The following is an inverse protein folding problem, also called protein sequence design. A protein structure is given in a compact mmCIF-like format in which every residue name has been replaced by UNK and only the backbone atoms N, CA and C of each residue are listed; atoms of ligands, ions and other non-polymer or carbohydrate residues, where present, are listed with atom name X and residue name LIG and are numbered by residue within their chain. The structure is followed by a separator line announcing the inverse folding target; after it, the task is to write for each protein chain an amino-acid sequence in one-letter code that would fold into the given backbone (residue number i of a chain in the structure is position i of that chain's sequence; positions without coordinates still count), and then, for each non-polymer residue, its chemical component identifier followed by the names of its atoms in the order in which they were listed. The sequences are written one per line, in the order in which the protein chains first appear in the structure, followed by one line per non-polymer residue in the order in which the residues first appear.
data_IF_837844700277
#
_entry.id   IF_837844700277
#
_cell.length_a   1.000
_cell.length_b   1.000
_cell.length_c   1.000
_cell.angle_alpha   90.00
_cell.angle_beta   90.00
_cell.angle_gamma   90.00
#
_symmetry.space_group_name_H-M   'P 1'
#
loop_
_entity.id
_entity.type
_entity.pdbx_description
1 polymer ?
#
# COMPACT_ATOMS: atom_id res chain seq x y z
N UNK A 1 -10.01 0.67 31.00
CA UNK A 1 -11.90 0.12 30.54
C UNK A 1 -12.20 1.12 29.09
N UNK A 2 -11.98 0.70 28.15
CA UNK A 2 -12.85 1.31 27.30
C UNK A 2 -14.21 1.31 27.73
N UNK A 3 -15.18 2.39 27.12
CA UNK A 3 -16.56 2.39 27.05
C UNK A 3 -17.15 1.58 26.96
N UNK A 4 -18.49 0.69 27.37
CA UNK A 4 -19.63 -0.27 27.25
C UNK A 4 -19.64 0.04 25.55
N UNK A 5 -19.99 1.25 25.08
CA UNK A 5 -20.46 1.50 23.90
C UNK A 5 -19.48 0.98 22.71
N UNK A 6 -18.23 0.63 23.30
CA UNK A 6 -17.34 0.27 21.79
C UNK A 6 -17.17 -1.39 22.23
N UNK A 7 -18.07 -2.30 22.84
CA UNK A 7 -17.97 -3.35 23.16
C UNK A 7 -19.18 -4.18 22.44
N UNK A 8 -20.52 -3.95 22.00
CA UNK A 8 -21.65 -4.01 21.57
C UNK A 8 -21.79 -3.35 19.89
N UNK A 9 -20.85 -2.51 19.76
CA UNK A 9 -21.29 -1.65 18.55
C UNK A 9 -20.18 -2.23 17.30
N UNK A 10 -20.15 -3.42 16.48
CA UNK A 10 -19.89 -3.74 15.57
C UNK A 10 -20.54 -3.46 14.64
N UNK A 11 -20.93 -2.23 14.42
CA UNK A 11 -21.61 -1.99 13.15
C UNK A 11 -21.93 -2.99 12.26
N UNK A 12 -20.84 -3.47 11.41
CA UNK A 12 -20.87 -4.40 10.37
C UNK A 12 -19.97 -5.76 11.16
N UNK A 13 -20.42 -6.80 10.54
CA UNK A 13 -19.69 -8.34 11.05
C UNK A 13 -18.36 -8.02 10.47
N UNK A 14 -17.07 -8.17 10.71
CA UNK A 14 -15.58 -7.78 10.35
C UNK A 14 -15.47 -9.18 8.78
N UNK A 15 -15.70 -8.77 7.66
CA UNK A 15 -15.72 -10.08 6.30
C UNK A 15 -14.13 -10.70 7.05
N UNK A 16 -14.83 -12.16 6.99
CA UNK A 16 -13.58 -13.02 7.66
C UNK A 16 -13.16 -13.31 5.63
N UNK A 17 -11.60 -13.25 5.73
CA UNK A 17 -11.23 -13.10 4.38
C UNK A 17 -10.43 -14.46 4.71
N UNK A 18 -11.28 -16.23 4.05
CA UNK A 18 -10.32 -16.94 4.19
C UNK A 18 -9.90 -16.66 2.60
N UNK A 19 -8.73 -17.04 2.86
CA UNK A 19 -7.47 -16.92 1.77
C UNK A 19 -7.56 -18.86 1.22
N UNK A 20 -7.95 -19.25 0.17
CA UNK A 20 -7.50 -20.56 -0.78
C UNK A 20 -6.66 -20.71 -1.09
N UNK A 21 -6.62 -21.80 -1.55
CA UNK A 21 -5.42 -21.83 -2.72
C UNK A 21 -5.64 -21.33 -4.14
N UNK A 22 -7.25 -21.26 -4.76
CA UNK A 22 -7.82 -21.11 -5.61
C UNK A 22 -7.83 -19.30 -5.64
N UNK A 23 -7.51 -19.09 -4.69
CA UNK A 23 -7.18 -17.20 -4.58
C UNK A 23 -5.73 -16.80 -5.01
N UNK A 24 -4.86 -17.89 -4.87
CA UNK A 24 -3.40 -17.94 -5.55
C UNK A 24 -3.97 -18.29 -7.34
N UNK A 25 -4.35 -19.08 -7.24
CA UNK A 25 -4.61 -19.75 -8.49
C UNK A 25 -4.67 -18.08 -10.02
N UNK A 26 -4.06 -17.98 -10.82
CA UNK A 26 -3.96 -17.02 -11.56
C UNK A 26 -3.31 -15.79 -11.08
N UNK A 27 -3.52 -15.60 -9.99
CA UNK A 27 -2.78 -14.30 -9.15
C UNK A 27 -1.97 -13.25 -9.97
N UNK A 28 -0.77 -13.86 -10.64
CA UNK A 28 -0.02 -13.09 -12.07
C UNK A 28 -1.00 -12.37 -12.76
N UNK A 29 -2.41 -13.19 -13.37
CA UNK A 29 -3.02 -12.68 -13.79
C UNK A 29 -3.82 -11.82 -13.97
N UNK A 30 -4.36 -11.63 -12.46
CA UNK A 30 -5.28 -10.61 -12.14
C UNK A 30 -4.50 -9.37 -11.90
N UNK A 31 -3.12 -9.76 -11.13
CA UNK A 31 -2.11 -8.82 -11.30
C UNK A 31 -1.50 -7.63 -12.31
N UNK A 32 -1.46 -8.70 -13.52
CA UNK A 32 -1.74 -8.16 -14.91
C UNK A 32 -2.67 -7.18 -14.96
N UNK A 33 -3.79 -7.74 -15.15
CA UNK A 33 -5.21 -7.06 -15.53
C UNK A 33 -5.97 -6.12 -14.46
N UNK A 34 -5.17 -6.06 -13.52
CA UNK A 34 -5.09 -4.55 -12.05
C UNK A 34 -4.18 -3.77 -12.74
N UNK A 35 -3.01 -4.03 -13.24
CA UNK A 35 -2.21 -3.12 -13.36
C UNK A 35 -2.24 -2.44 -14.66
N UNK A 36 -3.08 -3.09 -16.48
CA UNK A 36 -4.03 -2.78 -17.14
C UNK A 36 -5.15 -1.78 -17.38
N UNK A 37 -5.57 -1.55 -16.12
CA UNK A 37 -6.49 -0.18 -15.92
C UNK A 37 -5.61 1.27 -15.44
N UNK A 38 -4.08 0.94 -14.99
CA UNK A 38 -3.65 2.09 -14.96
C UNK A 38 -2.83 2.65 -16.34
N UNK A 39 -2.96 1.81 -17.66
CA UNK A 39 -1.83 1.57 -18.65
C UNK A 39 -1.78 3.28 -19.82
N UNK A 40 -3.05 3.98 -19.61
CA UNK A 40 -3.16 5.13 -20.29
C UNK A 40 -1.92 6.54 -18.84
N UNK A 41 -2.20 5.93 -17.78
CA UNK A 41 -1.04 6.96 -17.10
C UNK A 41 0.05 7.00 -16.99
N UNK A 42 1.18 6.43 -17.80
CA UNK A 42 2.05 5.81 -18.40
C UNK A 42 2.22 6.94 -19.75
N UNK A 43 3.14 7.57 -20.05
CA UNK A 43 3.57 8.49 -21.07
C UNK A 43 4.17 7.40 -22.30
N UNK A 44 4.96 6.07 -21.57
CA UNK A 44 5.53 5.10 -22.69
C UNK A 44 5.32 3.45 -22.66
N UNK A 45 5.25 2.72 -23.03
CA UNK A 45 5.34 0.98 -22.25
C UNK A 45 6.50 0.77 -21.76
N UNK A 46 7.81 0.98 -21.77
CA UNK A 46 8.98 0.54 -20.93
C UNK A 46 9.03 1.05 -19.65
N UNK A 47 8.73 2.12 -19.14
CA UNK A 47 7.95 2.64 -17.74
C UNK A 47 7.16 1.72 -17.32
N UNK A 48 5.92 1.75 -17.76
CA UNK A 48 5.35 0.67 -17.10
C UNK A 48 5.08 -1.12 -16.86
N UNK A 49 5.83 -1.25 -17.93
CA UNK A 49 6.87 -3.09 -17.63
C UNK A 49 7.83 -2.99 -16.91
N UNK A 50 8.64 -1.93 -16.68
CA UNK A 50 9.26 -1.92 -15.40
C UNK A 50 8.88 -1.97 -14.25
N UNK A 51 7.45 -0.95 -14.19
CA UNK A 51 6.70 -0.66 -12.90
C UNK A 51 6.25 -2.05 -12.75
N UNK A 52 5.28 -2.62 -13.66
CA UNK A 52 4.84 -4.26 -13.06
C UNK A 52 5.56 -5.13 -12.95
N UNK A 53 7.26 -4.88 -13.35
CA UNK A 53 8.32 -6.34 -13.02
C UNK A 53 8.16 -5.56 -11.75
N UNK A 54 8.61 -4.40 -11.16
CA UNK A 54 8.90 -4.29 -9.81
C UNK A 54 7.83 -4.48 -8.79
N UNK A 55 6.68 -4.21 -9.10
CA UNK A 55 5.55 -4.59 -8.31
C UNK A 55 5.35 -6.63 -8.45
N UNK A 56 5.44 -7.06 -9.64
CA UNK A 56 5.38 -8.86 -9.49
C UNK A 56 6.61 -9.08 -8.76
N UNK A 57 7.70 -8.69 -8.73
CA UNK A 57 9.32 -9.15 -7.76
C UNK A 57 9.21 -8.92 -6.06
N UNK A 58 7.85 -7.63 -5.92
CA UNK A 58 7.95 -7.76 -4.53
C UNK A 58 6.94 -8.60 -3.57
N UNK A 59 6.25 -9.35 -4.70
CA UNK A 59 5.55 -10.83 -4.22
C UNK A 59 6.56 -11.69 -4.49
N UNK A 60 7.64 -11.72 -5.17
CA UNK A 60 8.59 -12.68 -5.33
C UNK A 60 8.89 -13.42 -3.99
N UNK A 61 10.00 -14.58 -3.98
CA UNK A 61 10.74 -15.44 -2.85
C UNK A 61 11.84 -14.68 -2.79
N UNK A 62 12.34 -13.04 -2.82
CA UNK A 62 13.52 -12.74 -3.15
C UNK A 62 14.42 -12.40 -1.43
N UNK A 63 15.20 -12.98 -1.33
CA UNK A 63 15.54 -12.42 0.47
C UNK A 63 15.72 -10.92 0.30
N UNK A 64 16.03 -10.36 -0.61
CA UNK A 64 16.32 -8.69 -0.35
C UNK A 64 15.77 -8.44 -1.79
N UNK A 65 14.67 -7.52 -1.84
CA UNK A 65 13.48 -7.27 -2.71
C UNK A 65 13.98 -5.40 -3.21
N UNK A 66 15.10 -5.44 -3.63
CA UNK A 66 15.41 -4.17 -4.38
C UNK A 66 15.28 -3.88 -5.60
N UNK A 67 15.77 -3.15 -6.45
CA UNK A 67 15.24 -2.46 -7.70
C UNK A 67 16.09 -3.67 -8.50
N UNK A 68 17.50 -3.87 -7.81
CA UNK A 68 18.43 -4.52 -8.83
C UNK A 68 18.45 -6.14 -8.28
N UNK A 69 17.89 -6.50 -7.54
CA UNK A 69 17.38 -8.34 -7.51
C UNK A 69 16.64 -8.17 -7.85
N UNK A 70 15.14 -7.45 -8.49
CA UNK A 70 13.87 -7.82 -8.79
C UNK A 70 14.10 -7.79 -10.12
N UNK A 71 15.40 -6.22 -10.39
CA UNK A 71 15.28 -6.29 -12.04
C UNK A 71 16.16 -7.47 -13.05
N UNK A 72 17.15 -8.14 -12.30
CA UNK A 72 17.95 -9.21 -12.30
C UNK A 72 16.88 -10.45 -12.44
N UNK A 73 15.99 -10.76 -11.40
CA UNK A 73 14.90 -11.80 -11.60
C UNK A 73 14.01 -12.12 -12.43
N UNK A 74 13.30 -10.50 -12.64
CA UNK A 74 12.71 -10.59 -13.96
C UNK A 74 12.69 -10.57 -15.17
N UNK A 75 13.73 -9.43 -15.42
CA UNK A 75 14.23 -9.10 -16.55
C UNK A 75 15.67 -8.61 -16.84
N UNK A 76 16.15 -9.47 -16.41
CA UNK A 76 18.18 -9.43 -16.27
C UNK A 76 18.64 -8.68 -16.40
N UNK A 77 20.20 -8.76 -16.08
CA UNK A 77 21.49 -7.83 -15.71
C UNK A 77 21.06 -6.35 -16.02
N UNK A 78 21.00 -6.73 -17.29
CA UNK A 78 20.69 -5.22 -18.26
C UNK A 78 19.78 -4.26 -18.20
N UNK A 79 18.71 -5.08 -17.12
CA UNK A 79 17.65 -3.93 -16.92
C UNK A 79 17.68 -3.18 -15.61
N UNK A 80 18.89 -3.55 -14.78
CA UNK A 80 18.78 -2.76 -13.33
C UNK A 80 18.93 -1.30 -13.53
N UNK A 81 19.51 -0.84 -14.58
CA UNK A 81 19.60 0.46 -14.69
C UNK A 81 18.04 1.25 -15.26
N UNK A 82 17.53 0.27 -15.81
CA UNK A 82 15.97 0.64 -16.33
C UNK A 82 15.47 0.78 -15.46
N UNK A 83 15.30 0.03 -14.52
CA UNK A 83 14.50 0.15 -13.22
C UNK A 83 14.97 1.04 -12.69
N UNK A 84 15.98 1.16 -12.27
CA UNK A 84 16.28 2.04 -10.92
C UNK A 84 15.84 3.63 -11.29
N UNK A 85 16.00 3.74 -13.04
CA UNK A 85 15.40 4.83 -13.65
C UNK A 85 14.24 4.72 -13.39
N UNK A 86 13.40 4.09 -13.77
CA UNK A 86 12.35 3.79 -13.84
C UNK A 86 11.35 4.70 -12.33
N UNK A 87 11.87 4.14 -11.39
CA UNK A 87 11.78 4.27 -9.85
C UNK A 87 12.45 5.42 -9.44
N UNK A 88 12.88 6.59 -10.06
CA UNK A 88 13.81 7.47 -9.65
C UNK A 88 13.34 8.79 -10.39
N UNK A 89 12.67 8.46 -11.82
CA UNK A 89 12.74 9.32 -13.06
C UNK A 89 11.68 9.36 -13.73
N UNK A 90 10.88 7.99 -14.06
CA UNK A 90 9.46 7.95 -14.59
C UNK A 90 8.94 9.15 -14.14
N UNK A 91 7.87 9.62 -15.51
CA UNK A 91 6.88 10.64 -15.52
C UNK A 91 5.87 9.87 -15.54
N UNK A 92 5.12 9.73 -14.61
CA UNK A 92 3.72 9.22 -15.01
C UNK A 92 2.26 10.09 -14.22
N UNK A 93 0.90 10.08 -14.58
CA UNK A 93 -0.09 10.79 -13.86
C UNK A 93 -0.32 10.53 -12.31
N UNK A 94 0.61 10.77 -11.75
CA UNK A 94 0.39 10.20 -10.19
C UNK A 94 -1.62 10.83 -9.43
N UNK A 95 -1.92 11.86 -9.89
CA UNK A 95 -3.51 12.41 -10.07
C UNK A 95 -3.97 11.45 -10.59
N UNK A 96 -3.89 11.10 -11.41
CA UNK A 96 -4.75 10.23 -12.68
C UNK A 96 -4.81 9.13 -12.07
N UNK A 97 -3.52 8.05 -11.79
CA UNK A 97 -3.66 6.83 -11.21
C UNK A 97 -4.72 7.27 -9.72
N UNK A 98 -4.60 7.78 -9.08
CA UNK A 98 -5.05 8.08 -7.72
C UNK A 98 -6.67 8.15 -7.75
N UNK A 99 -7.34 8.89 -8.87
CA UNK A 99 -8.77 9.06 -9.18
C UNK A 99 -9.34 7.84 -9.91
N UNK A 100 -8.39 6.59 -10.81
CA UNK A 100 -8.73 5.85 -11.24
C UNK A 100 -8.81 4.67 -10.11
N UNK A 101 -8.15 4.74 -9.31
CA UNK A 101 -7.83 4.25 -8.35
C UNK A 101 -9.20 4.68 -7.38
N UNK A 102 -9.17 5.23 -7.05
CA UNK A 102 -10.66 5.73 -6.12
C UNK A 102 -12.17 5.29 -6.46
N UNK A 103 -12.30 5.76 -7.65
CA UNK A 103 -13.06 5.47 -8.87
C UNK A 103 -13.30 3.61 -9.20
N UNK A 104 -12.06 2.70 -8.61
CA UNK A 104 -12.43 1.65 -8.46
C UNK A 104 -12.76 1.11 -6.90
N UNK A 105 -12.60 1.97 -5.85
CA UNK A 105 -12.64 1.39 -4.35
C UNK A 105 -14.11 1.95 -4.88
N UNK A 106 -14.52 3.23 -5.26
CA UNK A 106 -15.87 3.50 -5.07
C UNK A 106 -16.88 2.22 -5.88
N UNK A 107 -16.76 1.91 -6.88
CA UNK A 107 -17.20 0.66 -7.49
C UNK A 107 -17.63 -0.45 -6.77
N UNK A 108 -16.56 -0.99 -5.84
CA UNK A 108 -16.52 -2.28 -5.49
C UNK A 108 -17.10 -1.88 -4.02
N UNK A 109 -16.75 -0.63 -2.92
CA UNK A 109 -16.75 -0.79 -2.31
C UNK A 109 -17.66 0.60 -1.56
N UNK A 110 -18.47 1.11 -2.10
CA UNK A 110 -19.03 2.49 -2.38
C UNK A 110 -20.24 1.87 -1.13
N UNK A 111 -20.38 2.66 -0.01
CA UNK A 111 -21.50 2.66 1.02
C UNK A 111 -21.72 4.21 1.50
N UNK A 112 -23.11 4.10 1.39
CA UNK A 112 -23.55 5.43 2.32
C UNK A 112 -22.56 5.81 3.80
N UNK A 113 -22.17 4.08 4.55
CA UNK A 113 -22.40 4.51 5.77
C UNK A 113 -20.34 4.11 5.30
N UNK A 114 -19.86 4.31 4.45
CA UNK A 114 -18.84 4.33 4.69
C UNK A 114 -17.50 5.15 5.39
N UNK A 115 -16.60 4.84 6.10
CA UNK A 115 -15.88 5.66 7.17
C UNK A 115 -14.48 6.11 6.24
N UNK A 116 -14.00 7.03 6.89
CA UNK A 116 -12.29 7.40 6.32
C UNK A 116 -11.57 7.60 7.51
N UNK A 117 -10.24 6.77 7.30
CA UNK A 117 -9.79 6.27 9.08
C UNK A 117 -8.33 6.81 8.54
N UNK A 118 -8.44 8.00 9.58
CA UNK A 118 -6.94 8.24 9.35
C UNK A 118 -5.82 8.06 10.33
N UNK A 119 -4.82 7.56 10.13
CA UNK A 119 -3.86 7.13 10.92
C UNK A 119 -2.35 7.51 10.38
N UNK A 120 -1.65 7.33 11.64
CA UNK A 120 -0.21 7.71 11.38
C UNK A 120 0.57 6.46 12.09
N UNK A 121 1.71 6.32 10.87
CA UNK A 121 2.62 4.68 10.91
C UNK A 121 4.07 4.99 11.00
N UNK A 122 5.27 4.84 11.70
CA UNK A 122 6.27 4.84 11.93
C UNK A 122 7.35 3.82 11.42
N UNK A 123 8.30 3.84 10.66
CA UNK A 123 9.09 3.02 10.06
C UNK A 123 10.98 3.14 10.53
N UNK A 124 11.05 2.27 11.63
CA UNK A 124 12.40 2.64 12.78
C UNK A 124 13.75 2.48 10.99
N UNK A 125 14.55 3.21 11.17
CA UNK A 125 15.44 3.08 10.04
C UNK A 125 17.00 3.04 10.69
N UNK A 126 17.94 2.53 10.29
CA UNK A 126 19.45 2.44 10.73
C UNK A 126 20.26 3.17 10.08
N UNK A 127 20.03 4.12 8.81
CA UNK A 127 20.48 4.68 8.21
C UNK A 127 20.02 6.47 7.71
N UNK A 128 20.80 6.92 6.87
CA UNK A 128 20.21 8.30 6.22
C UNK A 128 19.67 8.77 4.64
N UNK A 129 19.97 7.79 4.44
CA UNK A 129 19.39 7.31 2.71
C UNK A 129 18.22 7.19 2.50
N UNK A 130 17.38 6.79 2.88
CA UNK A 130 16.09 6.95 2.98
C UNK A 130 15.24 7.60 3.15
N UNK A 131 14.45 7.85 2.41
CA UNK A 131 13.23 9.63 1.95
C UNK A 131 12.76 9.74 3.24
N UNK A 132 12.24 10.99 3.58
CA UNK A 132 11.63 11.68 5.16
C UNK A 132 12.06 10.61 6.27
N UNK A 133 13.33 10.13 5.99
CA UNK A 133 14.07 9.43 7.36
C UNK A 133 14.98 10.76 8.18
N UNK A 134 14.01 10.78 9.39
CA UNK A 134 14.78 12.13 10.60
C UNK A 134 14.38 11.21 11.83
N UNK A 135 15.05 12.20 12.79
CA UNK A 135 15.02 11.57 14.06
C UNK A 135 13.75 12.37 14.80
N UNK A 136 12.45 11.41 14.48
CA UNK A 136 10.85 12.56 15.00
C UNK A 136 10.73 10.99 15.69
N UNK A 137 9.22 11.50 16.28
CA UNK A 137 8.40 10.74 17.00
C UNK A 137 7.93 9.53 16.61
N UNK A 138 8.13 8.22 16.66
CA UNK A 138 7.72 6.50 15.85
C UNK A 138 6.40 5.92 16.84
N UNK A 139 5.61 6.71 16.84
CA UNK A 139 4.55 5.62 17.46
C UNK A 139 4.59 4.47 17.68
N UNK A 140 5.10 3.35 16.68
CA UNK A 140 5.41 2.23 16.85
C UNK A 140 6.66 1.49 17.68
N UNK A 141 7.69 2.21 18.46
CA UNK A 141 8.37 2.14 19.17
C UNK A 141 8.00 3.16 20.29
N UNK A 142 6.64 4.35 20.11
CA UNK A 142 6.58 4.79 21.44
C UNK A 142 7.54 6.44 22.08
N UNK A 143 8.68 6.43 21.05
CA UNK A 143 9.83 7.62 21.68
C UNK A 143 10.07 8.07 20.19
N UNK A 144 10.79 8.96 20.39
CA UNK A 144 11.79 9.83 19.43
C UNK A 144 12.70 8.91 19.06
N UNK A 145 12.71 8.50 17.87
CA UNK A 145 13.72 7.42 17.00
C UNK A 145 14.22 8.03 15.16
N UNK A 146 15.34 7.62 14.86
CA UNK A 146 15.27 7.42 13.40
C UNK A 146 14.52 6.70 12.76
N UNK A 147 13.53 7.21 12.27
CA UNK A 147 12.11 6.36 11.38
C UNK A 147 11.68 7.64 10.35
N UNK A 148 11.14 6.93 9.06
CA UNK A 148 10.21 7.23 8.72
C UNK A 148 8.52 7.60 8.83
N UNK A 149 8.06 8.57 8.70
CA UNK A 149 6.74 8.51 9.27
C UNK A 149 6.12 8.91 8.28
N UNK A 150 4.68 8.41 7.83
CA UNK A 150 3.79 8.23 7.10
C UNK A 150 2.45 8.58 7.83
N UNK A 151 1.78 9.45 7.26
CA UNK A 151 0.33 9.44 7.49
C UNK A 151 -0.40 8.77 6.26
N UNK A 152 -1.24 8.45 6.62
CA UNK A 152 -2.22 6.81 6.27
C UNK A 152 -3.62 7.60 6.09
N UNK A 153 -4.63 7.39 4.73
CA UNK A 153 -5.52 7.47 4.71
C UNK A 153 -6.38 6.22 4.39
N UNK A 154 -7.66 5.22 4.82
CA UNK A 154 -7.88 4.50 4.37
C UNK A 154 -9.78 4.54 4.22
N UNK A 155 -10.30 3.36 3.81
CA UNK A 155 -11.78 3.65 3.57
C UNK A 155 -11.87 2.32 4.12
N UNK A 156 -13.30 1.96 4.89
CA UNK A 156 -13.67 1.14 5.46
C UNK A 156 -15.72 1.32 5.42
N UNK A 157 -16.11 -0.40 4.72
CA UNK A 157 -17.21 0.01 4.67
C UNK A 157 -17.78 -1.74 4.94
N UNK A 158 -19.12 -2.07 4.80
CA UNK A 158 -19.51 -3.37 4.99
C UNK A 158 -19.24 -4.10 3.89
N UNK A 159 -18.55 -3.57 2.77
CA UNK A 159 -18.41 -4.31 1.79
C UNK A 159 -16.36 -4.55 1.86
N UNK A 160 -16.04 -3.94 2.65
CA UNK A 160 -14.53 -4.63 3.03
C UNK A 160 -13.65 -2.72 3.15
N UNK A 161 -12.33 -2.92 3.11
CA UNK A 161 -11.74 -1.55 3.41
C UNK A 161 -10.47 -1.77 2.71
N UNK A 162 -9.97 -0.83 2.34
CA UNK A 162 -9.13 0.00 1.64
C UNK A 162 -7.91 1.00 1.84
N UNK A 163 -6.64 1.18 1.87
CA UNK A 163 -5.85 2.46 1.76
C UNK A 163 -6.18 3.29 0.66
N UNK A 164 -6.37 4.61 0.65
CA UNK A 164 -7.08 5.20 0.09
C UNK A 164 -6.20 6.22 -0.37
N UNK A 165 -5.15 6.57 0.22
CA UNK A 165 -4.09 8.19 0.47
C UNK A 165 -3.02 7.69 1.58
N UNK A 166 -2.21 8.52 1.33
CA UNK A 166 -1.21 8.24 1.87
C UNK A 166 -0.18 9.94 1.96
N UNK A 167 0.93 10.40 2.65
CA UNK A 167 1.72 11.00 2.55
C UNK A 167 2.66 10.97 3.61
N UNK A 168 4.27 10.67 3.63
CA UNK A 168 5.36 10.97 3.60
C UNK A 168 5.46 12.53 4.58
N UNK A 169 6.11 11.93 6.14
CA UNK A 169 6.23 13.47 6.60
C UNK A 169 7.90 13.92 6.20
N UNK A 170 7.92 15.08 6.25
CA UNK A 170 9.01 15.97 5.68
C UNK A 170 9.31 16.58 4.25
N UNK A 171 8.49 16.94 3.49
CA UNK A 171 8.77 17.56 2.42
C UNK A 171 9.52 16.84 0.95
N UNK A 172 9.16 17.21 -0.19
CA UNK A 172 8.75 17.01 -1.64
C UNK A 172 10.27 15.74 -1.69
N UNK A 173 9.66 14.93 -1.94
CA UNK A 173 10.27 13.77 -3.00
C UNK A 173 9.86 12.67 -3.85
N UNK A 174 9.81 12.76 -4.90
CA UNK A 174 8.78 11.71 -5.99
C UNK A 174 9.56 10.38 -5.94
N UNK A 175 9.79 9.98 -4.61
CA UNK A 175 9.74 8.86 -3.88
C UNK A 175 7.98 7.98 -4.16
N UNK A 176 7.28 7.90 -4.79
CA UNK A 176 6.22 7.27 -5.27
C UNK A 176 6.77 5.99 -5.73
N UNK A 177 7.96 5.42 -5.64
CA UNK A 177 8.84 3.84 -5.53
C UNK A 177 8.40 3.39 -4.66
N UNK A 178 8.52 3.99 -3.20
CA UNK A 178 8.33 3.65 -1.90
C UNK A 178 6.87 3.21 -1.50
N UNK A 179 5.91 4.05 -2.48
CA UNK A 179 4.18 4.23 -1.50
C UNK A 179 3.73 3.03 -2.30
N UNK A 180 3.75 3.31 -3.81
CA UNK A 180 2.78 2.79 -4.54
C UNK A 180 2.72 1.04 -4.30
N UNK A 181 4.47 0.66 -4.12
CA UNK A 181 4.96 -0.67 -4.13
C UNK A 181 4.45 -1.31 -2.24
N UNK A 182 4.05 -0.39 -1.43
CA UNK A 182 3.78 -0.67 0.25
C UNK A 182 2.12 -0.33 -0.05
N UNK A 183 1.60 0.55 -0.49
CA UNK A 183 0.55 0.41 -0.93
C UNK A 183 -0.40 -1.07 -1.54
N UNK A 184 0.52 -1.28 -3.00
CA UNK A 184 -0.56 -2.26 -3.56
C UNK A 184 -0.01 -3.88 -2.49
N UNK A 185 1.49 -3.81 -2.08
CA UNK A 185 1.84 -4.79 -0.93
C UNK A 185 0.78 -4.84 0.69
N UNK A 186 0.62 -4.07 0.77
CA UNK A 186 -0.46 -3.58 2.05
C UNK A 186 -1.73 -3.70 1.43
N UNK A 187 -2.59 -3.51 0.42
CA UNK A 187 -3.53 -3.27 -0.05
C UNK A 187 -4.37 -4.75 -0.34
N UNK A 188 -2.85 -5.56 -0.89
CA UNK A 188 -3.46 -6.80 -1.40
C UNK A 188 -3.31 -7.53 -0.40
N UNK A 189 -2.26 -6.98 0.73
CA UNK A 189 -1.95 -8.32 1.84
C UNK A 189 -3.11 -8.27 2.79
N UNK A 190 -4.33 -6.79 3.13
CA UNK A 190 -5.60 -6.74 3.02
C UNK A 190 -7.13 -7.03 2.64
N UNK A 191 -6.43 -6.73 1.07
CA UNK A 191 -7.81 -7.96 -0.20
C UNK A 191 -7.14 -9.14 0.13
N UNK A 192 -6.04 -9.89 0.32
CA UNK A 192 -6.10 -11.42 -0.03
C UNK A 192 -5.09 -12.15 0.90
N UNK A 193 -5.18 -11.57 2.05
CA UNK A 193 -4.60 -12.15 3.43
C UNK A 193 -5.23 -12.00 4.52
N UNK A 194 -5.58 -13.43 5.42
CA UNK A 194 -6.47 -12.66 6.64
C UNK A 194 -5.39 -11.91 7.83
N UNK A 195 -6.02 -11.67 8.63
CA UNK A 195 -5.55 -10.63 9.61
C UNK A 195 -4.67 -11.64 10.66
N UNK A 196 -4.55 -12.76 10.40
CA UNK A 196 -3.69 -13.97 11.44
C UNK A 196 -2.98 -14.45 11.11
N UNK A 197 -2.99 -14.25 9.56
CA UNK A 197 -1.03 -14.68 8.77
C UNK A 197 -0.45 -13.34 8.76
N UNK A 198 -1.11 -12.09 9.14
CA UNK A 198 -0.31 -10.71 9.52
C UNK A 198 0.34 -10.89 10.71
N UNK A 199 1.90 -12.16 10.85
CA UNK A 199 2.89 -11.93 11.16
C UNK A 199 3.62 -10.79 11.35
N UNK A 200 2.91 -10.14 12.05
CA UNK A 200 3.94 -8.64 12.30
C UNK A 200 2.91 -7.42 12.99
N UNK A 201 3.38 -7.36 13.69
CA UNK A 201 2.58 -6.21 14.81
C UNK A 201 1.70 -4.70 14.05
N UNK A 202 1.60 -5.18 12.85
CA UNK A 202 0.69 -3.70 11.80
C UNK A 202 -0.71 -4.23 11.72
N UNK A 203 -1.18 -4.70 12.13
CA UNK A 203 -2.49 -4.83 11.75
C UNK A 203 -3.43 -4.73 12.98
N UNK A 204 -2.83 -4.31 14.16
CA UNK A 204 -3.66 -4.57 15.71
C UNK A 204 -4.00 -3.04 15.76
N UNK A 205 -3.29 -1.90 15.31
CA UNK A 205 -3.38 -0.82 15.69
C UNK A 205 -4.42 0.13 14.32
N UNK A 206 -4.66 -0.20 13.33
CA UNK A 206 -5.31 0.50 12.43
C UNK A 206 -6.64 0.07 12.66
N UNK A 207 -7.25 -0.93 13.34
CA UNK A 207 -8.55 -0.72 13.66
C UNK A 207 -9.31 -0.29 15.12
N UNK A 208 -7.81 0.76 15.65
CA UNK A 208 -8.19 1.73 16.59
C UNK A 208 -8.16 3.24 16.60
N UNK A 209 -7.93 3.54 15.06
CA UNK A 209 -8.33 5.07 14.68
C UNK A 209 -10.11 5.77 14.50
N UNK A 210 -10.24 7.00 14.94
CA UNK A 210 -11.39 7.68 14.40
C UNK A 210 -11.58 7.81 13.40
N UNK A 211 -12.90 7.08 13.16
CA UNK A 211 -13.67 7.25 12.22
C UNK A 211 -14.26 8.90 11.39
N UNK A 212 -14.21 9.16 10.65
CA UNK A 212 -15.12 10.24 10.22
C UNK A 212 -15.73 10.06 9.25
N UNK A 213 -17.05 10.05 9.30
CA UNK A 213 -17.85 10.30 8.38
C UNK A 213 -17.79 10.65 6.91
N UNK A 214 -17.75 10.43 6.13
CA UNK A 214 -17.17 10.77 4.95
C UNK A 214 -18.42 10.41 3.21
N UNK A 215 -18.68 11.73 2.81
CA UNK A 215 -19.90 12.17 2.26
C UNK A 215 -19.45 11.69 0.86
N UNK A 216 -19.46 11.10 -0.05
CA UNK A 216 -18.75 10.99 -1.75
C UNK A 216 -19.88 11.31 -2.67
#
# INVERSE_FOLDING_TARGET
MLPAIRQEEYLYEIPQFSVGKDDVEDFMGELRAFHGEFSEYFCRQEPRDHFFNYMSGRFGDLKRKTAEPIAIRTSGRSSVRGMQRNLSHAIWDEPGILRKYHEMVRAEMGDPDGVLIFDESGFVKKGKDSAGVARQYCGTVGKVENCQVGGFAAYASRHGYALVNKRLGGGALRVMSFIFLYFFYIVIQFRFFPAHLLQGAYAQNFIRGKALSAEF
#
